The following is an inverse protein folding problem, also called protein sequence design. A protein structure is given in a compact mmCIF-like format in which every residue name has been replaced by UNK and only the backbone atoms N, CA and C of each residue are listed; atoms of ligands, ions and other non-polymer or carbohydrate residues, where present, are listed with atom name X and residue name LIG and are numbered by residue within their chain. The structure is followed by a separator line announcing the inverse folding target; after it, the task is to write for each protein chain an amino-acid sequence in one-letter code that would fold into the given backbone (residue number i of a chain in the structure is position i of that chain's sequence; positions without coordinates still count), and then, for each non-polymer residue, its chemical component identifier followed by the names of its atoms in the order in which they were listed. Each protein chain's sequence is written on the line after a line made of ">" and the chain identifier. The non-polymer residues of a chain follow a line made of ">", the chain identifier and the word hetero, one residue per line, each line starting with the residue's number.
data_IF_270993391215
#
_entry.id   IF_270993391215
#
_cell.length_a   1.000
_cell.length_b   1.000
_cell.length_c   1.000
_cell.angle_alpha   90.00
_cell.angle_beta   90.00
_cell.angle_gamma   90.00
#
_symmetry.space_group_name_H-M   'P 1'
#
loop_
_entity.id
_entity.type
_entity.pdbx_description
1 polymer ?
#
# COMPACT_ATOMS: atom_id res chain seq x y z
N UNK A 1 24.85 44.50 -42.37
CA UNK A 1 23.46 45.14 -41.77
C UNK A 1 23.90 44.89 -40.05
N UNK A 2 23.83 46.01 -39.61
CA UNK A 2 23.98 46.05 -38.23
C UNK A 2 22.80 46.69 -37.46
N UNK A 3 22.25 46.38 -36.12
CA UNK A 3 21.47 47.48 -35.72
C UNK A 3 21.44 47.20 -34.42
N UNK A 4 21.38 48.55 -34.05
CA UNK A 4 21.68 48.85 -32.22
C UNK A 4 20.81 49.10 -31.68
N UNK A 5 20.23 48.46 -30.57
CA UNK A 5 19.45 49.03 -29.43
C UNK A 5 19.79 48.56 -28.04
N UNK A 6 20.24 49.59 -27.65
CA UNK A 6 20.47 49.51 -25.57
C UNK A 6 18.95 49.98 -25.30
N UNK A 7 18.66 49.36 -24.25
CA UNK A 7 17.91 49.61 -23.53
C UNK A 7 17.72 49.20 -22.04
N UNK A 8 18.58 49.94 -21.31
CA UNK A 8 18.32 49.64 -19.93
C UNK A 8 16.91 49.86 -18.88
N UNK A 9 16.21 48.95 -18.53
CA UNK A 9 15.11 49.32 -17.88
C UNK A 9 15.26 48.87 -16.14
N UNK A 10 14.71 49.77 -15.64
CA UNK A 10 15.57 49.37 -14.01
C UNK A 10 13.66 49.37 -13.45
N UNK A 11 13.53 48.04 -12.89
CA UNK A 11 12.40 48.00 -12.42
C UNK A 11 12.64 47.41 -11.06
N UNK A 12 12.60 48.15 -10.37
CA UNK A 12 12.39 48.56 -8.86
C UNK A 12 10.78 47.96 -8.30
N UNK A 13 10.58 46.40 -7.71
CA UNK A 13 9.33 46.18 -7.20
C UNK A 13 9.61 46.06 -5.96
N UNK A 14 9.38 47.04 -5.10
CA UNK A 14 9.01 46.85 -3.51
C UNK A 14 8.51 45.96 -2.88
N UNK A 15 9.34 45.83 -1.85
CA UNK A 15 8.66 44.29 -0.52
C UNK A 15 7.46 45.44 -0.26
N UNK A 16 6.70 44.45 -0.55
CA UNK A 16 6.10 44.29 0.27
C UNK A 16 5.43 43.32 1.17
N UNK A 17 5.73 43.09 2.41
CA UNK A 17 5.73 42.27 3.19
C UNK A 17 4.04 41.17 3.03
N UNK A 18 4.16 40.39 2.32
CA UNK A 18 2.93 39.25 2.33
C UNK A 18 3.82 37.93 2.41
N UNK A 19 4.10 37.27 3.69
CA UNK A 19 4.26 36.25 3.76
C UNK A 19 3.04 35.15 3.51
N UNK A 20 3.21 35.17 1.95
CA UNK A 20 2.42 34.05 1.41
C UNK A 20 2.73 32.94 1.76
N UNK A 21 3.01 31.99 3.04
CA UNK A 21 2.92 30.94 3.16
C UNK A 21 1.88 30.04 2.65
N UNK A 22 2.64 29.68 1.59
CA UNK A 22 2.29 28.65 0.73
C UNK A 22 2.32 27.81 1.79
N UNK A 23 2.00 27.16 2.40
CA UNK A 23 2.18 25.56 2.73
C UNK A 23 2.09 24.73 2.13
N UNK A 24 3.32 24.16 1.54
CA UNK A 24 3.31 22.86 0.92
C UNK A 24 2.91 22.14 1.99
N UNK A 25 1.18 21.70 1.81
CA UNK A 25 1.15 20.67 2.41
C UNK A 25 1.27 19.25 2.17
N UNK A 26 2.67 19.00 2.67
CA UNK A 26 3.49 18.02 3.06
C UNK A 26 2.04 16.92 3.82
N UNK A 27 1.23 16.35 3.11
CA UNK A 27 0.34 15.32 3.81
C UNK A 27 1.22 14.51 3.80
N UNK A 28 1.36 14.22 5.55
CA UNK A 28 2.00 13.23 5.87
C UNK A 28 1.50 12.32 5.57
N UNK A 29 2.88 11.35 5.53
CA UNK A 29 2.73 9.59 5.18
C UNK A 29 1.62 9.15 5.96
N UNK A 30 1.30 9.19 7.02
CA UNK A 30 -0.14 8.88 7.52
C UNK A 30 -1.57 9.38 6.83
N UNK A 31 -1.52 10.25 7.00
CA UNK A 31 -2.78 10.64 5.81
C UNK A 31 -2.59 9.99 4.15
N UNK A 32 -2.03 9.69 3.88
CA UNK A 32 -1.70 8.76 2.45
C UNK A 32 -2.31 7.71 2.22
N UNK A 33 -1.58 6.87 3.69
CA UNK A 33 -1.97 5.88 4.38
C UNK A 33 -3.20 5.38 4.41
N UNK A 34 -4.09 6.61 5.13
CA UNK A 34 -5.08 6.96 5.67
C UNK A 34 -6.26 6.72 4.14
N UNK A 35 -5.64 7.44 3.64
CA UNK A 35 -6.54 7.48 1.95
C UNK A 35 -6.63 6.62 1.52
N UNK A 36 -5.25 5.87 1.27
CA UNK A 36 -5.64 4.29 0.27
C UNK A 36 -6.41 3.37 1.10
N UNK A 37 -6.23 2.92 2.87
CA UNK A 37 -6.95 2.26 3.52
C UNK A 37 -8.18 2.09 3.27
N UNK A 38 -8.84 3.79 3.26
CA UNK A 38 -10.50 4.06 2.92
C UNK A 38 -10.96 3.62 1.30
N UNK A 39 -9.96 4.37 0.55
CA UNK A 39 -10.05 3.73 -0.83
C UNK A 39 -9.84 2.18 -0.88
N UNK A 40 -9.09 1.59 -0.65
CA UNK A 40 -9.14 0.10 -0.36
C UNK A 40 -10.62 -0.79 0.05
N UNK A 41 -10.76 -0.33 1.51
CA UNK A 41 -11.71 -0.59 1.99
C UNK A 41 -13.51 -0.41 1.33
N UNK A 42 -13.63 0.38 0.42
CA UNK A 42 -14.82 0.79 -0.46
C UNK A 42 -14.96 0.50 -1.73
N UNK A 43 -13.51 0.01 -2.42
CA UNK A 43 -13.18 -0.13 -4.01
C UNK A 43 -13.31 -1.94 -4.02
N UNK A 44 -14.00 -1.74 -5.29
CA UNK A 44 -14.12 -3.11 -6.20
C UNK A 44 -12.61 -3.98 -6.05
N UNK A 45 -12.96 -5.22 -6.42
CA UNK A 45 -11.47 -6.11 -6.95
C UNK A 45 -10.21 -5.12 -7.59
N UNK A 46 -10.92 -5.21 -8.47
CA UNK A 46 -9.99 -3.58 -9.90
C UNK A 46 -9.47 -2.36 -8.55
N UNK A 47 -10.05 -1.71 -8.21
CA UNK A 47 -9.72 -0.86 -7.41
C UNK A 47 -8.81 -0.99 -6.17
N UNK A 48 -9.17 -2.43 -5.66
CA UNK A 48 -7.91 -2.65 -4.79
C UNK A 48 -6.70 -2.92 -5.22
N UNK A 49 -6.83 -3.98 -6.55
CA UNK A 49 -5.64 -4.43 -7.27
C UNK A 49 -5.01 -3.20 -7.89
N UNK A 50 -5.70 -1.72 -8.43
CA UNK A 50 -5.38 -0.16 -8.85
C UNK A 50 -4.00 0.13 -7.01
N UNK A 51 -4.91 0.48 -6.15
CA UNK A 51 -4.35 0.51 -4.84
C UNK A 51 -3.05 0.01 -4.73
N UNK A 52 -2.57 -1.29 -5.03
CA UNK A 52 -1.95 -2.09 -4.26
C UNK A 52 -0.67 -1.98 -5.50
N UNK A 53 -0.77 -1.89 -6.76
CA UNK A 53 -0.05 -1.24 -7.52
C UNK A 53 0.67 0.23 -6.84
N UNK A 54 -0.49 1.34 -6.69
CA UNK A 54 -0.04 2.45 -6.60
C UNK A 54 0.89 2.59 -5.28
N UNK A 55 0.59 1.59 -4.09
CA UNK A 55 1.22 1.36 -2.95
C UNK A 55 2.65 1.08 -3.26
N UNK A 56 3.19 0.26 -4.07
CA UNK A 56 4.12 -0.25 -4.79
C UNK A 56 4.74 0.83 -5.29
N UNK A 57 4.06 1.63 -6.02
CA UNK A 57 4.70 2.64 -7.02
C UNK A 57 5.23 3.89 -6.30
N UNK A 58 4.48 3.85 -4.77
CA UNK A 58 4.58 4.88 -3.74
C UNK A 58 5.66 4.75 -2.97
N UNK A 59 6.61 3.64 -3.37
CA UNK A 59 7.24 2.87 -2.21
C UNK A 59 7.01 2.58 -0.24
N UNK A 60 5.61 2.73 -0.46
CA UNK A 60 4.77 1.79 0.71
C UNK A 60 5.30 0.29 0.91
N UNK A 61 5.25 -0.15 -0.02
CA UNK A 61 5.40 -1.46 -0.04
C UNK A 61 6.07 -1.80 -1.06
N UNK A 62 7.80 -2.39 -0.08
CA UNK A 62 9.24 -1.88 -0.99
C UNK A 62 9.82 -3.60 0.06
N UNK A 63 10.38 -3.80 -0.82
CA UNK A 63 11.92 -5.00 -0.16
C UNK A 63 12.65 -3.91 1.24
N UNK A 64 12.52 -4.60 2.23
CA UNK A 64 13.01 -3.60 3.37
C UNK A 64 11.75 -2.77 3.94
N UNK A 65 10.65 -2.47 3.65
CA UNK A 65 9.57 -1.86 4.50
C UNK A 65 8.73 -3.10 5.01
N UNK A 66 8.48 -2.28 6.52
CA UNK A 66 7.75 -3.07 7.57
C UNK A 66 6.59 -3.21 7.26
N UNK A 67 5.94 -4.23 7.96
CA UNK A 67 4.89 -5.22 7.38
C UNK A 67 3.98 -4.69 7.53
N UNK A 68 4.39 -3.40 9.18
CA UNK A 68 2.73 -3.36 9.93
C UNK A 68 2.48 -1.97 8.79
N UNK A 69 3.31 -1.49 7.69
CA UNK A 69 2.27 -0.74 6.66
C UNK A 69 1.47 -1.38 6.02
N UNK A 70 1.68 -2.80 5.56
CA UNK A 70 0.72 -3.47 4.63
C UNK A 70 -0.56 -3.35 5.67
N UNK A 71 -0.44 -3.75 6.92
CA UNK A 71 -1.29 -3.86 7.57
C UNK A 71 -2.29 -2.46 8.07
N UNK A 72 -1.88 -1.15 7.73
CA UNK A 72 -2.66 0.18 7.66
C UNK A 72 -3.39 -0.12 6.38
N UNK A 73 -2.69 -0.09 5.41
CA UNK A 73 -3.79 -0.03 3.94
C UNK A 73 -4.56 -0.80 3.82
N UNK A 74 -4.08 -2.35 4.11
CA UNK A 74 -5.34 -3.14 3.52
C UNK A 74 -6.25 -3.82 4.77
N UNK A 75 -5.70 -2.80 5.99
CA UNK A 75 -6.72 -3.63 7.31
C UNK A 75 -6.52 -5.08 7.65
N UNK A 76 -5.23 -5.18 7.93
CA UNK A 76 -4.70 -7.02 7.92
C UNK A 76 -3.90 -6.97 9.56
N UNK A 77 -3.13 -7.97 10.10
CA UNK A 77 -2.75 -7.93 11.41
C UNK A 77 -1.45 -8.77 11.10
N UNK A 78 -0.70 -8.96 9.88
CA UNK A 78 0.02 -9.32 9.91
C UNK A 78 1.77 -9.56 10.51
N UNK A 79 1.62 -8.10 10.99
CA UNK A 79 2.51 -7.88 12.17
C UNK A 79 2.67 -8.32 13.73
N UNK A 80 1.35 -8.65 13.73
CA UNK A 80 0.99 -9.64 15.16
C UNK A 80 0.87 -11.34 15.08
N UNK A 81 2.24 -11.53 15.57
CA UNK A 81 2.43 -12.73 15.48
C UNK A 81 1.22 -13.67 15.83
N UNK A 82 0.65 -14.59 15.59
CA UNK A 82 -0.83 -15.37 16.54
C UNK A 82 0.18 -16.40 17.15
N UNK A 83 0.01 -16.47 18.60
CA UNK A 83 0.69 -17.02 19.62
C UNK A 83 0.15 -18.27 19.59
N UNK A 84 -0.94 -18.98 19.13
CA UNK A 84 -1.31 -20.34 18.68
C UNK A 84 -1.09 -20.78 17.13
N UNK A 85 0.06 -20.33 16.33
CA UNK A 85 0.59 -20.26 15.68
C UNK A 85 1.77 -21.33 15.89
N UNK A 86 1.56 -22.72 16.02
CA UNK A 86 3.41 -23.50 16.31
C UNK A 86 3.89 -24.16 14.32
N UNK A 87 5.07 -23.84 14.57
CA UNK A 87 5.87 -24.74 13.32
C UNK A 87 6.35 -23.59 12.30
N UNK A 88 6.79 -24.25 11.46
CA UNK A 88 7.71 -23.47 10.31
C UNK A 88 6.44 -22.70 9.44
N UNK A 89 5.28 -23.09 9.67
CA UNK A 89 3.97 -23.03 8.76
C UNK A 89 3.75 -21.54 9.14
N UNK A 90 3.93 -20.67 10.21
CA UNK A 90 3.25 -19.99 10.64
C UNK A 90 4.63 -18.70 10.49
N UNK A 91 5.88 -18.86 9.77
CA UNK A 91 6.74 -17.89 9.77
C UNK A 91 6.90 -17.12 8.79
N UNK A 92 6.13 -16.08 8.93
CA UNK A 92 6.63 -14.46 8.37
C UNK A 92 5.93 -14.72 6.85
N UNK A 93 4.71 -15.58 6.38
CA UNK A 93 4.27 -15.06 4.58
C UNK A 93 2.36 -14.50 4.92
N UNK A 94 2.47 -13.93 4.38
CA UNK A 94 0.97 -13.76 4.33
C UNK A 94 0.14 -13.13 2.62
N UNK A 95 -1.20 -13.48 2.69
CA UNK A 95 -1.40 -12.86 1.50
C UNK A 95 -2.65 -12.10 2.02
N UNK A 96 -2.91 -10.89 0.72
CA UNK A 96 -3.83 -10.49 0.78
C UNK A 96 -4.69 -10.60 -0.55
N UNK A 97 -5.88 -10.88 -0.18
CA UNK A 97 -6.96 -11.49 -1.37
C UNK A 97 -7.90 -10.09 -1.65
N UNK A 98 -8.25 -9.59 -2.97
CA UNK A 98 -8.23 -8.35 -3.26
C UNK A 98 -10.38 -8.60 -3.34
N UNK A 99 -10.58 -9.84 -3.67
CA UNK A 99 -11.90 -9.97 -3.64
C UNK A 99 -12.75 -10.18 -2.23
N UNK A 100 -13.86 -9.67 -2.23
CA UNK A 100 -14.61 -9.52 -1.23
C UNK A 100 -15.15 -11.13 -0.79
N UNK A 101 -15.15 -12.18 -0.98
CA UNK A 101 -15.14 -13.34 -0.14
C UNK A 101 -14.21 -13.57 0.78
N UNK A 102 -14.91 -13.49 1.62
CA UNK A 102 -14.12 -14.05 2.88
C UNK A 102 -13.64 -15.28 3.17
N UNK A 103 -12.28 -15.44 3.09
CA UNK A 103 -12.01 -16.89 2.14
C UNK A 103 -12.03 -17.81 3.45
N UNK A 104 -12.48 -17.40 4.50
CA UNK A 104 -12.82 -18.31 5.74
C UNK A 104 -13.98 -19.48 5.31
N UNK A 105 -14.00 -20.73 5.32
CA UNK A 105 -14.57 -21.55 5.12
C UNK A 105 -15.37 -21.20 6.58
N UNK A 106 -17.26 -20.97 6.08
CA UNK A 106 -17.78 -21.07 7.13
C UNK A 106 -17.93 -22.66 7.63
N UNK A 107 -16.66 -22.83 8.96
CA UNK A 107 -17.08 -23.90 9.49
C UNK A 107 -17.99 -24.27 9.90
N UNK A 108 -19.01 -25.00 9.73
CA UNK A 108 -19.92 -25.74 10.30
C UNK A 108 -19.40 -27.00 10.19
N UNK A 109 -18.62 -27.62 11.25
CA UNK A 109 -18.63 -28.88 10.96
C UNK A 109 -17.04 -30.00 11.13
N UNK A 110 -17.27 -30.66 11.96
CA UNK A 110 -15.56 -31.36 12.51
C UNK A 110 -15.29 -32.36 11.57
N UNK A 111 -15.32 -31.99 10.17
CA UNK A 111 -14.53 -32.86 9.39
C UNK A 111 -14.06 -31.74 8.37
N UNK A 112 -13.68 -30.46 8.95
CA UNK A 112 -12.82 -29.73 7.56
C UNK A 112 -11.19 -30.38 7.38
N UNK A 113 -10.80 -30.87 6.93
CA UNK A 113 -9.90 -30.88 5.73
C UNK A 113 -10.32 -29.68 4.94
N UNK A 114 -9.12 -28.88 5.00
CA UNK A 114 -9.40 -27.47 4.47
C UNK A 114 -9.06 -27.31 3.28
N UNK A 115 -9.50 -27.86 2.37
CA UNK A 115 -9.15 -27.82 0.87
C UNK A 115 -9.60 -26.28 0.38
N UNK A 116 -8.16 -25.64 0.33
CA UNK A 116 -8.74 -24.12 0.33
C UNK A 116 -9.27 -23.99 -1.08
N UNK A 117 -10.43 -23.49 -0.93
CA UNK A 117 -10.98 -23.49 -2.46
C UNK A 117 -9.98 -22.59 -3.25
N UNK A 118 -9.75 -22.79 -4.59
CA UNK A 118 -8.98 -21.97 -5.55
C UNK A 118 -9.81 -20.99 -5.79
N UNK A 119 -8.91 -19.99 -5.09
CA UNK A 119 -10.46 -18.65 -4.94
C UNK A 119 -9.88 -17.74 -6.36
N UNK A 120 -10.24 -18.08 -7.10
CA UNK A 120 -10.12 -17.26 -8.25
C UNK A 120 -10.16 -15.28 -8.05
N UNK A 121 -9.38 -15.12 -8.88
CA UNK A 121 -9.12 -13.75 -8.81
C UNK A 121 -7.58 -12.88 -8.05
N UNK A 122 -7.30 -11.34 -8.25
CA UNK A 122 -5.85 -11.45 -7.92
C UNK A 122 -5.86 -11.10 -6.49
N UNK A 123 -4.54 -11.59 -6.23
CA UNK A 123 -3.99 -11.86 -4.85
C UNK A 123 -2.47 -11.14 -4.51
N UNK A 124 -2.14 -10.80 -3.93
CA UNK A 124 -0.73 -10.34 -3.29
C UNK A 124 -0.43 -10.89 -2.08
N UNK A 125 0.70 -12.06 -2.51
CA UNK A 125 1.48 -12.58 -1.58
C UNK A 125 2.83 -12.42 -1.45
N UNK A 126 3.51 -12.28 0.10
CA UNK A 126 4.56 -11.67 0.36
C UNK A 126 5.38 -12.70 1.72
N UNK A 127 6.28 -12.25 2.28
CA UNK A 127 7.17 -12.82 2.95
C UNK A 127 7.95 -11.43 3.50
N UNK A 128 7.95 -12.01 5.26
CA UNK A 128 8.67 -10.89 5.65
C UNK A 128 9.33 -11.53 6.89
N UNK A 129 10.64 -10.58 7.51
CA UNK A 129 11.46 -11.49 8.69
C UNK A 129 10.80 -11.50 9.61
N UNK A 130 11.45 -11.89 10.51
CA UNK A 130 10.75 -11.81 12.35
C UNK A 130 10.55 -10.64 12.29
N UNK A 131 11.99 -9.63 12.14
CA UNK A 131 11.77 -8.13 12.02
C UNK A 131 10.34 -7.28 11.45
N UNK A 132 10.01 -8.15 11.15
CA UNK A 132 8.78 -7.16 10.37
C UNK A 132 9.12 -7.08 9.28
N UNK A 133 10.24 -7.18 8.54
CA UNK A 133 10.99 -6.23 7.32
C UNK A 133 10.19 -7.30 5.90
N UNK A 134 9.50 -7.19 5.03
CA UNK A 134 9.29 -7.81 3.75
C UNK A 134 10.40 -7.94 3.16
N UNK A 135 11.15 -8.70 2.59
CA UNK A 135 11.94 -9.38 1.77
C UNK A 135 11.60 -9.59 0.33
N UNK A 136 9.97 -10.06 0.06
CA UNK A 136 9.73 -10.92 -1.40
C UNK A 136 8.12 -10.31 -1.24
N UNK A 137 8.22 -10.13 -2.62
CA UNK A 137 6.41 -10.13 -2.63
C UNK A 137 5.70 -10.44 -4.33
N UNK A 138 5.12 -11.05 -4.55
CA UNK A 138 4.49 -11.46 -5.88
C UNK A 138 2.89 -10.93 -5.47
N UNK A 139 2.75 -10.03 -6.94
CA UNK A 139 1.46 -9.84 -7.62
C UNK A 139 1.15 -10.68 -8.22
N UNK A 140 0.17 -11.64 -7.73
CA UNK A 140 -0.61 -12.93 -8.82
C UNK A 140 -1.85 -12.69 -9.01
N UNK A 141 -2.58 -13.39 -10.04
CA UNK A 141 -3.41 -13.72 -10.72
C UNK A 141 -4.52 -15.48 -11.03
N UNK A 142 -5.12 -15.64 -10.42
CA UNK A 142 -5.28 -17.10 -9.90
C UNK A 142 -6.32 -17.71 -10.78
N UNK A 143 -6.74 -16.80 -11.74
CA UNK A 143 -7.98 -16.80 -12.83
C UNK A 143 -7.63 -17.96 -14.18
N UNK A 144 -6.59 -18.09 -13.87
CA UNK A 144 -5.67 -19.11 -15.21
C UNK A 144 -6.17 -20.51 -14.75
#
# INVERSE_FOLDING_TARGET
>A
MRYRVAMKWIATCILVGGTLSIGCAFASEGDRIAQMSEAYRNGTERDRLLICIDAIDKGLICRGCHVGTMDRIFSTRFSTPDGGAKGYDALYKGVVHFRDEDPRPKETGADATSAASPTKGWYLAFRYTENGSIYDYQLSDLSK
#
